data_IF_181456026617
#
_entry.id   IF_181456026617
#
_cell.length_a   1.000
_cell.length_b   1.000
_cell.length_c   1.000
_cell.angle_alpha   90.00
_cell.angle_beta   90.00
_cell.angle_gamma   90.00
#
_symmetry.space_group_name_H-M   'P 1'
#
loop_
_entity.id
_entity.type
_entity.pdbx_description
1 polymer ?
#
# COMPACT_ATOMS: atom_id res chain seq x y z
N UNK A 1 -21.90 -16.08 62.97
CA UNK A 1 -22.11 -16.00 60.80
C UNK A 1 -21.89 -14.41 61.04
N UNK A 2 -20.93 -13.45 61.13
CA UNK A 2 -21.68 -11.80 60.73
C UNK A 2 -21.36 -11.49 58.87
N UNK A 3 -22.92 -11.43 59.06
CA UNK A 3 -23.19 -11.16 57.24
C UNK A 3 -22.13 -9.51 57.22
N UNK A 4 -21.68 -9.36 55.97
CA UNK A 4 -20.86 -8.45 55.93
C UNK A 4 -22.02 -7.33 54.98
N UNK A 5 -22.42 -6.07 55.62
CA UNK A 5 -23.58 -5.37 54.96
C UNK A 5 -22.34 -4.69 53.62
N UNK A 6 -22.56 -5.18 52.45
CA UNK A 6 -22.26 -4.57 51.04
C UNK A 6 -22.30 -3.26 51.01
N UNK A 7 -21.41 -2.28 51.63
CA UNK A 7 -21.33 -0.75 51.44
C UNK A 7 -21.88 -0.15 49.88
N UNK A 8 -23.75 0.35 50.44
CA UNK A 8 -23.83 0.68 49.34
C UNK A 8 -23.26 1.51 48.52
N UNK A 9 -22.84 2.81 48.86
CA UNK A 9 -22.17 3.99 48.29
C UNK A 9 -21.00 3.47 47.19
N UNK A 10 -20.34 2.36 47.64
CA UNK A 10 -19.19 1.65 46.90
C UNK A 10 -19.71 1.14 45.52
N UNK A 11 -20.92 1.06 45.49
CA UNK A 11 -21.40 -0.02 44.43
C UNK A 11 -22.12 1.34 43.69
N UNK A 12 -22.65 2.31 43.99
CA UNK A 12 -23.28 3.33 43.39
C UNK A 12 -21.97 3.97 42.66
N UNK A 13 -21.15 4.79 43.49
CA UNK A 13 -19.41 5.09 42.49
C UNK A 13 -19.42 4.12 41.43
N UNK A 14 -18.97 2.91 41.47
CA UNK A 14 -18.55 1.78 40.74
C UNK A 14 -20.29 2.27 39.51
N UNK A 15 -20.70 2.08 39.29
CA UNK A 15 -22.04 2.31 38.63
C UNK A 15 -22.25 3.68 37.53
N UNK A 16 -21.56 4.41 38.16
CA UNK A 16 -21.90 6.21 38.14
C UNK A 16 -20.36 6.08 37.12
N UNK A 17 -19.25 5.56 37.50
CA UNK A 17 -18.41 5.72 36.88
C UNK A 17 -18.05 4.57 35.16
N UNK A 18 -18.73 3.38 35.56
CA UNK A 18 -18.77 2.81 34.00
C UNK A 18 -19.87 3.31 32.59
N UNK A 19 -20.92 4.44 33.67
CA UNK A 19 -22.16 4.81 32.61
C UNK A 19 -21.29 6.47 32.20
N UNK A 20 -20.37 7.01 32.87
CA UNK A 20 -19.25 8.19 32.51
C UNK A 20 -18.47 7.70 31.51
N UNK A 21 -17.78 6.75 31.30
CA UNK A 21 -16.71 6.24 29.98
C UNK A 21 -17.52 6.02 29.00
N UNK A 22 -18.90 5.69 29.17
CA UNK A 22 -19.95 4.91 27.80
C UNK A 22 -20.26 6.54 27.55
N UNK A 23 -20.00 7.15 28.46
CA UNK A 23 -21.09 8.76 27.38
C UNK A 23 -19.54 9.46 26.67
N UNK A 24 -18.48 9.44 27.36
CA UNK A 24 -17.72 9.91 27.46
C UNK A 24 -17.30 9.40 25.92
N UNK A 25 -17.15 8.23 25.56
CA UNK A 25 -16.67 7.42 24.46
C UNK A 25 -18.05 8.00 23.50
N UNK A 26 -19.21 7.83 23.75
CA UNK A 26 -20.15 7.92 23.07
C UNK A 26 -20.02 9.59 22.07
N UNK A 27 -19.69 10.13 23.05
CA UNK A 27 -19.76 11.59 22.77
C UNK A 27 -17.95 11.44 21.50
N UNK A 28 -17.13 11.47 22.15
CA UNK A 28 -15.89 11.24 21.30
C UNK A 28 -15.66 10.85 19.91
N UNK A 29 -16.60 9.54 19.71
CA UNK A 29 -16.76 8.61 18.52
C UNK A 29 -17.81 9.43 17.84
N UNK A 30 -18.78 10.26 18.33
CA UNK A 30 -19.16 10.98 17.54
C UNK A 30 -18.68 12.51 16.72
N UNK A 31 -17.84 13.60 17.88
CA UNK A 31 -17.59 14.30 17.28
C UNK A 31 -16.29 14.04 16.47
N UNK A 32 -15.52 13.48 16.74
CA UNK A 32 -14.18 13.22 15.99
C UNK A 32 -14.95 12.42 15.06
N UNK A 33 -15.39 11.50 14.78
CA UNK A 33 -16.16 11.34 13.37
C UNK A 33 -16.79 12.10 12.64
N UNK A 34 -17.60 12.91 13.43
CA UNK A 34 -18.40 14.19 11.87
C UNK A 34 -17.31 15.31 11.57
N UNK A 35 -15.53 15.37 12.27
CA UNK A 35 -14.91 16.12 11.87
C UNK A 35 -13.95 15.52 11.27
N UNK A 36 -13.71 14.34 11.18
CA UNK A 36 -12.65 13.44 10.32
C UNK A 36 -13.30 12.69 9.30
N UNK A 37 -14.74 12.87 9.30
CA UNK A 37 -15.73 12.43 8.42
C UNK A 37 -14.99 12.49 6.83
N UNK A 38 -14.92 13.90 6.42
CA UNK A 38 -14.49 14.20 5.27
C UNK A 38 -13.39 13.20 4.28
N UNK A 39 -12.13 13.59 5.26
CA UNK A 39 -10.84 13.07 5.15
C UNK A 39 -11.01 11.45 4.80
N UNK A 40 -11.69 11.05 5.36
CA UNK A 40 -11.59 9.26 5.55
C UNK A 40 -12.91 8.88 4.46
N UNK A 41 -13.81 9.54 4.24
CA UNK A 41 -14.57 9.32 3.23
C UNK A 41 -13.39 9.36 1.50
N UNK A 42 -12.96 10.18 1.45
CA UNK A 42 -11.88 10.53 0.32
C UNK A 42 -10.90 9.58 0.05
N UNK A 43 -10.21 9.02 1.07
CA UNK A 43 -9.28 8.18 1.39
C UNK A 43 -9.56 7.24 1.09
N UNK A 44 -10.82 6.58 1.61
CA UNK A 44 -11.53 5.31 1.29
C UNK A 44 -11.45 4.90 -0.39
N UNK A 45 -12.22 6.05 -0.73
CA UNK A 45 -13.03 6.15 -2.19
C UNK A 45 -12.20 5.79 -3.32
N UNK A 46 -11.05 6.81 -3.33
CA UNK A 46 -9.67 6.98 -3.94
C UNK A 46 -9.04 5.65 -3.40
N UNK A 47 -8.97 5.32 -2.58
CA UNK A 47 -8.45 3.93 -2.21
C UNK A 47 -9.27 2.54 -2.83
N UNK A 48 -10.41 2.85 -2.81
CA UNK A 48 -11.32 1.81 -3.66
C UNK A 48 -11.00 1.42 -5.12
N UNK A 49 -10.52 2.52 -5.72
CA UNK A 49 -9.69 2.76 -7.16
C UNK A 49 -8.94 2.38 -7.22
N UNK A 50 -8.29 2.47 -6.98
CA UNK A 50 -6.47 2.39 -6.76
C UNK A 50 -6.13 0.18 -6.64
N UNK A 51 -7.05 0.35 -5.74
CA UNK A 51 -6.70 -1.49 -4.97
C UNK A 51 -7.10 -2.13 -6.88
N UNK A 52 -7.72 -1.32 -7.76
CA UNK A 52 -7.97 -2.06 -9.34
C UNK A 52 -6.99 -1.24 -10.40
N UNK A 53 -6.34 -0.68 -9.98
CA UNK A 53 -5.50 0.56 -10.89
C UNK A 53 -4.47 -0.46 -11.97
N UNK A 54 -4.17 -1.28 -11.58
CA UNK A 54 -3.24 -2.28 -12.50
C UNK A 54 -4.46 -3.11 -13.53
N UNK A 55 -5.32 -3.78 -13.46
CA UNK A 55 -6.18 -4.72 -14.18
C UNK A 55 -6.79 -3.16 -14.45
N UNK A 56 -7.19 -2.03 -14.33
CA UNK A 56 -8.10 -1.23 -15.02
C UNK A 56 -7.29 -0.50 -16.26
N UNK A 57 -6.23 -0.48 -15.77
CA UNK A 57 -4.68 -0.22 -16.61
C UNK A 57 -4.52 -0.97 -18.05
N UNK A 58 -4.30 -2.18 -17.43
CA UNK A 58 -4.30 -3.76 -18.67
C UNK A 58 -5.25 -3.42 -19.80
N UNK A 59 -6.62 -3.60 -18.75
CA UNK A 59 -7.98 -3.88 -19.72
C UNK A 59 -8.32 -2.44 -20.57
N UNK A 60 -8.02 -0.80 -19.90
CA UNK A 60 -8.20 -0.03 -20.30
C UNK A 60 -7.43 0.95 -21.70
N UNK A 61 -6.31 -0.08 -22.10
CA UNK A 61 -4.68 0.26 -22.48
C UNK A 61 -4.83 -1.16 -23.88
N UNK A 62 -5.47 -0.70 -25.05
CA UNK A 62 -5.14 -1.90 -26.15
C UNK A 62 -3.52 -1.76 -26.32
N UNK A 63 -2.69 -1.32 -26.47
CA UNK A 63 -1.01 -1.58 -26.52
C UNK A 63 -0.58 -2.33 -25.38
N UNK A 64 -1.50 -2.69 -24.63
CA UNK A 64 -0.52 -3.20 -22.87
C UNK A 64 -0.37 -4.53 -23.14
N UNK A 65 -1.55 -5.51 -24.00
CA UNK A 65 -1.06 -6.44 -24.29
C UNK A 65 -0.09 -6.64 -25.74
N UNK A 66 1.16 -7.37 -25.68
CA UNK A 66 2.20 -7.83 -26.07
C UNK A 66 2.36 -9.22 -26.80
N UNK A 67 2.26 -9.54 -28.00
CA UNK A 67 2.75 -10.35 -28.44
C UNK A 67 3.93 -11.24 -28.01
N UNK A 68 3.47 -12.36 -26.90
CA UNK A 68 4.84 -12.76 -26.37
C UNK A 68 5.87 -13.88 -27.60
N UNK A 69 6.68 -13.44 -28.09
CA UNK A 69 7.84 -14.15 -28.81
C UNK A 69 8.68 -14.82 -28.12
N UNK A 70 8.43 -15.33 -26.86
CA UNK A 70 9.71 -16.08 -25.89
C UNK A 70 10.60 -15.43 -25.30
N UNK A 71 10.54 -15.79 -23.84
CA UNK A 71 12.00 -14.60 -23.10
C UNK A 71 13.39 -14.23 -23.81
N UNK A 72 13.67 -15.39 -24.59
CA UNK A 72 15.22 -15.27 -25.32
C UNK A 72 14.91 -13.82 -25.93
N UNK A 73 14.05 -13.51 -26.49
CA UNK A 73 13.64 -13.16 -27.55
C UNK A 73 13.28 -11.04 -27.34
N UNK A 74 13.40 -11.16 -25.60
CA UNK A 74 13.43 -10.00 -24.87
C UNK A 74 14.78 -9.10 -25.09
N UNK A 75 14.30 -7.09 -25.65
CA UNK A 75 16.04 -6.51 -25.62
C UNK A 75 16.13 -6.13 -24.28
N UNK A 76 17.72 -6.70 -24.03
CA UNK A 76 18.29 -6.41 -23.30
C UNK A 76 18.33 -4.52 -23.13
N UNK A 77 18.03 -4.24 -21.83
CA UNK A 77 18.31 -2.69 -21.34
C UNK A 77 18.69 -1.63 -22.20
N UNK A 78 20.46 -1.57 -22.64
CA UNK A 78 21.31 -1.07 -23.79
C UNK A 78 20.26 -0.57 -25.13
N UNK A 79 19.80 -1.94 -25.34
CA UNK A 79 19.31 -2.61 -27.00
C UNK A 79 17.81 -1.56 -27.06
N UNK A 80 17.39 -1.57 -25.85
CA UNK A 80 15.98 -1.19 -25.61
C UNK A 80 16.18 0.33 -25.65
N UNK A 81 16.78 0.73 -24.50
CA UNK A 81 17.49 2.10 -24.24
C UNK A 81 17.83 3.14 -25.50
N UNK A 82 18.83 2.60 -26.67
CA UNK A 82 19.10 2.77 -28.13
C UNK A 82 17.77 2.65 -29.26
N UNK A 83 16.75 1.75 -28.83
CA UNK A 83 15.84 2.07 -30.08
C UNK A 83 15.00 2.92 -29.80
N UNK A 84 14.54 3.26 -28.13
CA UNK A 84 13.32 4.47 -27.93
C UNK A 84 14.12 5.55 -28.39
N UNK A 85 15.38 6.07 -27.77
CA UNK A 85 16.49 6.85 -28.30
C UNK A 85 16.20 7.15 -29.56
N UNK A 86 16.59 6.46 -30.49
CA UNK A 86 16.64 6.83 -31.90
C UNK A 86 14.72 7.11 -32.59
N UNK A 87 14.02 6.71 -31.68
CA UNK A 87 12.36 7.21 -32.08
C UNK A 87 12.24 8.71 -31.62
N UNK A 88 12.25 8.82 -29.96
CA UNK A 88 12.31 9.97 -29.43
C UNK A 88 13.79 10.69 -28.83
N UNK A 89 14.64 11.55 -29.61
CA UNK A 89 15.33 11.89 -29.65
C UNK A 89 15.32 12.88 -28.34
N UNK A 90 16.60 13.02 -27.69
CA UNK A 90 16.52 14.11 -26.98
C UNK A 90 15.66 13.81 -25.45
N UNK A 91 15.82 12.82 -25.10
CA UNK A 91 15.41 12.27 -23.90
C UNK A 91 16.42 10.99 -23.20
N UNK A 92 16.65 11.74 -22.00
CA UNK A 92 17.87 10.73 -21.10
C UNK A 92 16.87 9.73 -20.74
N UNK A 93 16.87 8.55 -20.90
CA UNK A 93 16.73 7.10 -20.48
C UNK A 93 17.11 6.77 -19.06
N UNK A 94 16.43 6.69 -18.30
CA UNK A 94 17.17 5.94 -17.04
C UNK A 94 16.94 4.77 -16.07
N UNK A 95 15.37 4.96 -15.97
CA UNK A 95 14.50 3.67 -15.96
C UNK A 95 13.97 2.86 -16.44
N UNK A 96 14.27 1.93 -16.06
CA UNK A 96 13.53 0.81 -17.17
C UNK A 96 12.34 0.01 -16.35
N UNK A 97 11.37 -0.31 -16.88
CA UNK A 97 10.85 -1.70 -16.21
C UNK A 97 9.85 -2.56 -16.89
N UNK A 98 10.72 -3.54 -17.23
CA UNK A 98 9.79 -5.03 -17.72
C UNK A 98 8.76 -5.35 -16.97
N UNK A 99 7.49 -5.98 -17.22
CA UNK A 99 6.63 -6.29 -16.36
C UNK A 99 6.10 -7.64 -17.18
N UNK A 100 6.67 -8.44 -17.81
CA UNK A 100 6.82 -9.90 -18.45
C UNK A 100 7.11 -9.53 -19.75
N UNK A 101 7.22 -11.30 -20.31
CA UNK A 101 7.07 -11.53 -21.69
C UNK A 101 5.87 -10.87 -22.55
N UNK A 102 4.70 -10.80 -22.11
CA UNK A 102 3.12 -10.28 -22.56
C UNK A 102 3.04 -8.58 -22.31
N UNK A 103 3.74 -7.86 -21.89
CA UNK A 103 3.32 -6.56 -21.21
C UNK A 103 4.72 -5.58 -22.14
N UNK A 104 4.32 -4.47 -22.03
CA UNK A 104 5.40 -3.55 -22.84
C UNK A 104 6.55 -3.31 -21.28
N UNK A 105 7.37 -2.58 -21.91
CA UNK A 105 8.44 -2.19 -21.10
C UNK A 105 8.47 -0.49 -20.94
N UNK A 106 7.92 0.10 -19.52
CA UNK A 106 7.65 1.60 -19.01
C UNK A 106 9.16 1.68 -19.00
N UNK A 107 9.14 2.75 -19.62
CA UNK A 107 10.14 3.67 -19.42
C UNK A 107 10.36 5.09 -19.01
N UNK A 108 11.15 5.64 -18.23
CA UNK A 108 10.89 6.83 -17.33
C UNK A 108 11.82 7.67 -17.76
N UNK A 109 12.16 8.69 -18.49
CA UNK A 109 12.83 9.57 -18.77
C UNK A 109 12.94 10.47 -17.20
N UNK A 110 14.67 11.38 -17.06
CA UNK A 110 14.57 12.00 -15.80
C UNK A 110 14.51 13.25 -16.14
N UNK A 111 13.97 13.99 -17.02
CA UNK A 111 13.78 15.36 -17.59
C UNK A 111 12.63 15.59 -18.38
N UNK A 112 11.39 14.59 -18.21
CA UNK A 112 10.07 14.60 -18.78
C UNK A 112 9.17 13.67 -17.11
N UNK A 113 8.24 14.12 -17.79
CA UNK A 113 7.06 13.96 -17.09
C UNK A 113 6.34 13.16 -17.79
N UNK A 114 6.71 12.32 -18.80
CA UNK A 114 6.08 11.75 -20.08
C UNK A 114 6.73 10.18 -19.66
N UNK A 115 5.98 9.01 -19.42
CA UNK A 115 5.75 7.69 -19.74
C UNK A 115 6.29 7.32 -21.00
N UNK A 116 7.13 6.95 -21.35
CA UNK A 116 7.06 5.45 -22.53
C UNK A 116 7.10 3.93 -22.63
N UNK A 117 6.40 3.69 -23.12
CA UNK A 117 5.62 2.44 -23.03
C UNK A 117 6.29 2.20 -24.49
N UNK A 118 7.20 0.73 -24.44
CA UNK A 118 7.71 0.08 -25.34
C UNK A 118 7.67 -1.17 -25.45
N UNK A 119 7.68 -1.72 -27.14
CA UNK A 119 7.48 -3.54 -27.19
C UNK A 119 8.67 -4.14 -27.01
N UNK A 120 8.54 -5.37 -25.60
CA UNK A 120 9.76 -5.48 -24.98
C UNK A 120 11.06 -6.39 -26.10
N UNK A 121 10.05 -6.63 -27.60
CA UNK A 121 10.93 -7.23 -28.13
C UNK A 121 11.63 -6.27 -29.80
N UNK A 122 11.12 -5.66 -29.59
CA UNK A 122 11.27 -4.45 -31.00
C UNK A 122 11.59 -3.38 -30.73
N UNK A 123 11.60 -2.68 -29.44
CA UNK A 123 11.76 -1.58 -28.87
C UNK A 123 10.88 -0.36 -29.71
N UNK A 124 9.54 -0.57 -30.43
CA UNK A 124 8.81 -0.04 -30.73
C UNK A 124 8.20 0.86 -29.60
N UNK A 125 7.68 2.20 -29.72
CA UNK A 125 7.53 2.83 -28.91
C UNK A 125 6.36 2.52 -29.41
N UNK A 126 5.17 2.11 -28.75
CA UNK A 126 3.83 1.69 -28.37
C UNK A 126 2.76 2.89 -27.60
N UNK A 127 3.55 3.98 -27.06
CA UNK A 127 2.68 4.61 -26.11
C UNK A 127 3.50 6.16 -25.34
N UNK A 128 2.99 7.24 -25.46
CA UNK A 128 3.55 8.33 -24.53
C UNK A 128 2.63 8.66 -23.45
N UNK A 129 2.23 8.59 -22.36
CA UNK A 129 1.23 8.64 -21.54
C UNK A 129 2.11 9.84 -20.51
N UNK A 130 1.56 10.69 -20.30
CA UNK A 130 1.52 12.05 -19.47
C UNK A 130 1.79 11.54 -18.12
N UNK A 131 2.63 11.06 -17.03
CA UNK A 131 2.60 10.68 -15.64
C UNK A 131 1.11 11.28 -14.74
N UNK A 132 1.01 12.83 -15.20
CA UNK A 132 -0.44 13.20 -14.45
C UNK A 132 -1.46 12.93 -15.14
N UNK A 133 -1.41 11.07 -15.09
CA UNK A 133 -2.93 10.62 -15.87
C UNK A 133 -3.99 10.18 -14.43
N UNK A 134 -5.06 9.94 -15.07
CA UNK A 134 -6.28 9.72 -14.00
C UNK A 134 -5.59 8.87 -12.69
N UNK A 135 -4.95 7.68 -13.08
CA UNK A 135 -4.69 7.53 -11.37
C UNK A 135 -3.53 8.01 -10.51
N UNK A 136 -2.69 9.19 -11.14
CA UNK A 136 -1.82 9.83 -10.82
C UNK A 136 -2.57 10.86 -9.83
N UNK A 137 -3.64 11.45 -10.78
CA UNK A 137 -5.12 12.25 -9.28
C UNK A 137 -5.14 11.81 -8.50
N UNK A 138 -5.71 10.06 -8.72
CA UNK A 138 -6.52 9.14 -7.30
C UNK A 138 -5.10 9.29 -6.70
N UNK A 139 -3.90 9.06 -7.21
CA UNK A 139 -3.00 8.64 -6.01
C UNK A 139 -2.75 9.65 -5.45
N UNK A 140 -2.61 10.74 -5.19
CA UNK A 140 -2.16 12.45 -4.82
C UNK A 140 -3.91 12.31 -4.23
N UNK A 141 -4.92 12.45 -4.29
CA UNK A 141 -6.35 12.16 -3.68
C UNK A 141 -5.93 11.53 -2.40
N UNK A 142 -5.59 10.29 -2.88
CA UNK A 142 -5.41 9.24 -1.07
C UNK A 142 -4.42 9.26 -0.58
N UNK A 143 -2.87 10.27 -0.83
CA UNK A 143 -2.06 10.14 -0.39
C UNK A 143 -1.85 11.61 0.23
N UNK A 144 -2.74 12.57 -0.27
CA UNK A 144 -2.22 14.29 -0.14
C UNK A 144 -3.74 15.23 0.00
N UNK A 145 -4.97 14.01 -0.62
CA UNK A 145 -6.36 15.02 -0.79
C UNK A 145 -5.81 16.11 -1.54
N UNK A 146 -5.33 15.80 -3.06
CA UNK A 146 -5.04 17.39 -3.64
C UNK A 146 -4.51 18.59 -3.38
N UNK A 147 -3.84 17.96 -1.63
CA UNK A 147 -3.01 19.85 -1.30
C UNK A 147 -1.62 19.49 -1.48
N UNK A 148 -0.94 20.72 -0.98
CA UNK A 148 0.43 20.15 -1.66
C UNK A 148 0.92 19.24 0.07
N UNK A 149 2.13 18.39 -0.65
CA UNK A 149 2.73 17.29 -0.48
C UNK A 149 2.48 17.25 1.13
N UNK A 150 3.29 18.31 1.16
CA UNK A 150 3.72 18.14 2.79
C UNK A 150 2.59 18.31 3.96
N UNK A 151 1.46 19.30 3.22
CA UNK A 151 0.33 19.84 3.95
C UNK A 151 -0.34 18.09 4.06
N UNK A 152 -0.77 18.17 2.92
CA UNK A 152 -1.98 17.00 2.54
C UNK A 152 -1.26 15.41 3.26
N UNK A 153 -0.22 15.26 3.42
CA UNK A 153 0.50 13.95 3.65
C UNK A 153 -0.31 14.00 5.24
N UNK A 154 0.41 15.24 5.91
CA UNK A 154 -0.38 15.55 7.46
C UNK A 154 -1.74 15.00 7.63
N UNK A 155 -2.17 15.77 6.76
CA UNK A 155 -3.67 15.72 6.87
C UNK A 155 -4.62 14.15 6.88
N UNK A 156 -3.52 13.32 5.82
CA UNK A 156 -3.89 12.16 5.72
C UNK A 156 -3.27 11.12 6.92
N UNK A 157 -2.53 11.23 6.90
CA UNK A 157 -1.71 10.61 8.31
C UNK A 157 -2.57 10.62 9.57
N UNK A 158 -2.88 11.86 10.06
CA UNK A 158 -3.86 12.33 11.11
C UNK A 158 -4.76 11.89 11.14
N UNK A 159 -5.65 12.02 10.07
CA UNK A 159 -7.32 11.66 9.12
C UNK A 159 -7.33 10.21 9.64
N UNK A 160 -6.12 9.11 9.40
CA UNK A 160 -5.62 7.82 9.44
C UNK A 160 -5.61 7.15 10.91
N UNK A 161 -4.88 8.16 12.05
CA UNK A 161 -4.85 7.73 13.14
C UNK A 161 -6.33 7.48 13.98
N UNK A 162 -6.82 8.62 13.68
CA UNK A 162 -7.99 9.46 14.46
C UNK A 162 -9.04 8.05 13.35
N UNK A 163 -8.96 8.12 12.58
CA UNK A 163 -9.87 6.50 11.79
C UNK A 163 -9.67 5.37 12.59
N UNK A 164 -8.65 4.85 12.77
CA UNK A 164 -7.97 3.22 13.43
C UNK A 164 -8.21 3.47 15.24
N UNK A 165 -9.03 5.00 15.36
CA UNK A 165 -8.83 5.18 17.20
C UNK A 165 -10.45 5.07 17.43
N UNK A 166 -11.24 5.75 16.12
CA UNK A 166 -12.64 5.54 15.87
C UNK A 166 -13.22 4.16 15.39
N UNK A 167 -12.36 3.08 14.83
CA UNK A 167 -12.46 2.22 14.74
C UNK A 167 -12.89 1.01 16.32
N UNK A 168 -11.32 1.45 17.00
CA UNK A 168 -11.30 0.59 18.51
C UNK A 168 -12.58 1.61 19.36
N UNK A 169 -12.68 2.77 19.45
CA UNK A 169 -13.88 3.16 19.96
C UNK A 169 -15.41 2.67 19.43
N UNK A 170 -15.37 2.12 18.28
CA UNK A 170 -16.28 1.79 17.85
C UNK A 170 -17.14 0.36 18.19
N UNK A 171 -15.81 -0.81 18.49
CA UNK A 171 -16.01 -2.01 18.61
C UNK A 171 -16.72 -1.88 20.32
N UNK A 172 -16.28 -0.71 21.20
CA UNK A 172 -16.75 -1.00 22.83
C UNK A 172 -18.34 -0.13 22.15
N UNK A 173 -18.64 0.24 21.35
CA UNK A 173 -20.01 1.14 21.24
C UNK A 173 -20.88 -0.30 20.74
N UNK A 174 -20.53 -1.28 19.74
CA UNK A 174 -21.29 -2.26 19.11
C UNK A 174 -21.33 -3.61 20.02
N UNK A 175 -20.50 -3.42 21.73
CA UNK A 175 -20.11 -4.52 22.38
C UNK A 175 -21.66 -4.72 22.59
N UNK A 176 -22.50 -5.83 22.82
CA UNK A 176 -23.04 -6.05 23.13
C UNK A 176 -23.60 -6.48 24.67
N UNK A 177 -24.39 -5.51 25.11
CA UNK A 177 -24.53 -5.39 26.94
C UNK A 177 -25.17 -6.80 27.85
N UNK A 178 -25.75 -7.69 26.71
CA UNK A 178 -26.24 -9.24 26.91
C UNK A 178 -25.77 -10.19 25.51
N UNK A 179 -25.97 -11.63 26.08
CA UNK A 179 -25.62 -12.08 24.67
C UNK A 179 -26.33 -13.40 24.70
N UNK A 180 -27.59 -12.78 24.25
CA UNK A 180 -28.84 -13.20 24.43
C UNK A 180 -28.98 -13.47 22.27
N UNK A 181 -29.50 -14.39 22.05
CA UNK A 181 -30.25 -14.99 21.02
C UNK A 181 -30.47 -13.54 20.18
N UNK A 182 -31.93 -12.80 20.97
CA UNK A 182 -32.07 -11.57 19.78
C UNK A 182 -31.32 -10.08 19.57
N UNK A 183 -30.39 -10.31 20.89
CA UNK A 183 -28.94 -9.05 20.63
C UNK A 183 -28.18 -9.30 19.76
N UNK A 184 -27.36 -10.71 20.03
CA UNK A 184 -26.56 -11.11 18.64
C UNK A 184 -27.51 -11.11 17.31
N UNK A 185 -28.48 -11.55 17.36
CA UNK A 185 -28.17 -11.19 15.82
C UNK A 185 -28.90 -9.65 15.35
N UNK A 186 -29.26 -8.86 16.02
CA UNK A 186 -29.07 -7.25 16.34
C UNK A 186 -27.71 -6.81 16.23
N UNK A 187 -26.90 -7.29 16.87
CA UNK A 187 -25.59 -7.36 16.03
C UNK A 187 -24.89 -7.20 15.14
N UNK A 188 -24.98 -8.41 14.32
CA UNK A 188 -24.68 -9.34 13.55
C UNK A 188 -25.59 -9.49 11.63
N UNK A 189 -26.91 -8.64 12.07
CA UNK A 189 -27.89 -8.75 11.04
C UNK A 189 -28.05 -7.44 11.12
N UNK A 190 -28.32 -6.97 9.64
CA UNK A 190 -28.98 -5.97 9.38
C UNK A 190 -30.68 -6.32 8.88
N UNK A 191 -31.61 -5.21 9.54
CA UNK A 191 -33.04 -5.56 9.71
C UNK A 191 -33.51 -4.87 8.59
N UNK A 192 -34.07 -5.33 7.11
CA UNK A 192 -34.48 -4.43 6.11
C UNK A 192 -35.57 -4.39 6.07
N UNK A 193 -36.14 -4.63 6.59
CA UNK A 193 -37.67 -4.70 6.66
C UNK A 193 -38.08 -3.42 7.97
N UNK A 194 -36.89 -2.71 8.29
CA UNK A 194 -37.29 -1.44 9.21
C UNK A 194 -37.57 -0.13 8.79
N UNK A 195 -37.61 0.82 9.56
CA UNK A 195 -37.88 2.11 9.35
C UNK A 195 -36.78 2.74 8.82
N UNK A 196 -35.97 3.75 7.79
CA UNK A 196 -34.95 3.98 6.83
C UNK A 196 -33.96 4.14 8.64
N UNK A 197 -34.29 5.20 9.44
CA UNK A 197 -33.46 5.02 10.82
C UNK A 197 -32.92 3.89 11.75
N UNK A 198 -33.64 2.96 11.22
CA UNK A 198 -33.42 1.18 11.84
C UNK A 198 -32.51 0.53 10.82
N UNK A 199 -32.53 0.92 9.61
CA UNK A 199 -31.63 0.08 9.12
C UNK A 199 -30.29 1.05 8.26
N UNK A 200 -30.37 1.99 8.65
CA UNK A 200 -29.09 3.11 8.70
C UNK A 200 -28.29 2.77 10.00
N UNK A 201 -28.72 2.22 11.04
CA UNK A 201 -28.21 2.30 12.48
C UNK A 201 -27.44 0.99 12.04
N UNK A 202 -27.85 -0.40 11.70
CA UNK A 202 -27.73 -1.37 11.57
C UNK A 202 -26.42 -1.21 10.43
N UNK A 203 -26.80 -0.70 9.59
CA UNK A 203 -25.63 -0.18 8.65
C UNK A 203 -24.10 -0.09 9.00
N UNK A 204 -24.32 1.27 10.05
CA UNK A 204 -23.13 1.97 10.25
C UNK A 204 -22.73 0.60 11.58
N UNK A 205 -23.45 -0.36 12.44
CA UNK A 205 -22.67 -0.66 13.57
C UNK A 205 -22.47 -2.66 13.06
N UNK A 206 -23.54 -2.81 12.10
CA UNK A 206 -22.89 -4.13 11.68
C UNK A 206 -22.25 -4.36 10.66
N UNK A 207 -22.15 -3.19 9.50
CA UNK A 207 -20.79 -3.36 8.25
C UNK A 207 -19.48 -2.71 9.05
N UNK A 208 -19.78 -2.02 10.08
CA UNK A 208 -18.90 -1.50 10.58
C UNK A 208 -17.97 -2.24 11.85
N UNK A 209 -18.74 -3.32 11.86
CA UNK A 209 -18.31 -4.39 12.52
C UNK A 209 -17.29 -5.51 11.70
N UNK A 210 -17.94 -5.84 10.68
CA UNK A 210 -17.23 -6.78 9.62
C UNK A 210 -16.17 -5.79 8.72
N UNK A 211 -16.14 -4.97 9.00
CA UNK A 211 -14.97 -4.28 8.19
C UNK A 211 -13.79 -3.84 8.80
N UNK A 212 -14.25 -4.04 10.75
CA UNK A 212 -12.83 -3.79 11.76
C UNK A 212 -11.58 -3.96 11.29
N UNK A 213 -11.57 -5.80 11.18
CA UNK A 213 -10.18 -6.21 11.59
C UNK A 213 -9.58 -5.63 9.61
N UNK A 214 -10.17 -5.55 8.87
CA UNK A 214 -9.47 -4.96 7.38
C UNK A 214 -9.09 -3.70 7.58
N UNK A 215 -10.00 -2.78 7.76
CA UNK A 215 -9.81 -1.06 8.41
C UNK A 215 -8.76 -0.80 9.38
N UNK A 216 -8.78 -1.96 10.51
CA UNK A 216 -7.66 -1.47 11.60
C UNK A 216 -6.16 -1.95 10.61
N UNK A 217 -6.07 -2.82 9.93
CA UNK A 217 -5.11 -3.70 8.94
C UNK A 217 -4.52 -2.35 7.97
N UNK A 218 -5.49 -2.08 7.28
CA UNK A 218 -5.19 -0.68 6.20
C UNK A 218 -4.57 0.60 7.20
N UNK A 219 -5.53 0.88 8.41
CA UNK A 219 -5.42 1.99 8.99
C UNK A 219 -3.61 1.97 9.56
N UNK A 220 -3.36 0.83 10.20
CA UNK A 220 -1.84 0.62 10.76
C UNK A 220 -1.28 0.72 9.52
N UNK A 221 -0.83 -0.25 8.61
CA UNK A 221 -0.16 -0.27 7.40
C UNK A 221 0.09 1.38 6.74
N UNK A 222 -1.29 2.00 6.85
CA UNK A 222 -0.53 3.48 6.30
C UNK A 222 0.03 4.52 7.30
N UNK A 223 -0.44 4.36 8.43
CA UNK A 223 0.10 4.81 9.22
C UNK A 223 1.92 4.25 9.61
N UNK A 224 2.05 3.59 9.21
CA UNK A 224 3.92 3.03 8.62
C UNK A 224 4.28 3.73 7.95
N UNK A 225 3.60 3.71 7.12
CA UNK A 225 4.01 4.56 5.22
C UNK A 225 3.79 6.07 5.89
N UNK A 226 3.12 6.72 6.76
CA UNK A 226 2.50 7.99 6.86
C UNK A 226 3.58 8.73 7.92
N UNK A 227 3.96 7.64 8.88
CA UNK A 227 4.69 8.54 10.28
C UNK A 227 6.15 7.71 10.20
N UNK A 228 7.09 8.21 10.09
CA UNK A 228 8.12 7.76 10.59
C UNK A 228 8.59 7.31 11.57
N UNK A 229 8.11 8.00 12.92
CA UNK A 229 7.79 7.17 14.04
C UNK A 229 7.29 6.21 14.48
N UNK A 230 6.22 5.97 13.82
CA UNK A 230 5.40 4.54 13.80
C UNK A 230 6.41 3.74 12.87
N UNK A 231 6.72 3.97 11.60
CA UNK A 231 7.67 3.14 11.25
C UNK A 231 8.78 2.28 11.42
N UNK A 232 9.84 3.28 12.42
CA UNK A 232 10.77 3.14 13.37
C UNK A 232 10.73 2.18 14.34
N UNK A 233 9.25 2.77 15.11
CA UNK A 233 8.95 2.25 16.09
C UNK A 233 8.18 0.58 16.09
N UNK A 234 7.44 0.68 14.87
CA UNK A 234 7.52 -0.75 14.63
C UNK A 234 9.23 -1.72 13.90
N UNK A 235 9.51 -1.57 13.36
CA UNK A 235 10.92 -2.08 12.86
C UNK A 235 11.71 -2.61 14.25
N UNK A 236 11.80 -1.54 15.46
CA UNK A 236 12.40 -1.66 15.88
C UNK A 236 12.04 -2.72 17.22
N UNK A 237 10.44 -2.72 17.62
CA UNK A 237 9.65 -3.73 17.83
C UNK A 237 9.75 -5.31 17.15
N UNK A 238 9.56 -5.21 16.10
CA UNK A 238 9.52 -6.38 15.78
C UNK A 238 11.31 -7.26 15.22
N UNK A 239 12.62 -6.69 16.00
CA UNK A 239 13.25 -6.85 16.05
C UNK A 239 14.63 -6.53 15.00
N UNK A 240 14.09 -5.37 14.16
CA UNK A 240 15.13 -4.66 13.39
C UNK A 240 16.40 -3.93 14.14
N UNK A 241 17.70 -4.30 13.17
CA UNK A 241 18.87 -3.77 14.18
C UNK A 241 19.50 -2.78 13.33
N UNK A 242 19.11 -2.85 12.34
CA UNK A 242 19.55 -2.27 10.90
C UNK A 242 19.21 -1.44 10.77
N UNK A 243 20.27 -0.19 10.14
CA UNK A 243 19.33 1.50 9.91
C UNK A 243 18.09 0.83 8.63
N UNK A 244 17.58 1.58 8.41
CA UNK A 244 16.49 1.68 7.33
C UNK A 244 17.37 1.65 5.77
N UNK A 245 18.27 2.83 6.39
CA UNK A 245 19.45 2.72 4.96
C UNK A 245 20.46 2.31 5.13
N UNK A 246 21.01 1.17 5.41
CA UNK A 246 22.44 0.93 5.57
C UNK A 246 23.19 1.31 4.57
N UNK A 247 24.59 1.50 5.05
CA UNK A 247 25.56 2.25 4.07
C UNK A 247 26.05 0.97 3.03
N UNK A 248 26.05 1.68 1.75
CA UNK A 248 26.83 0.71 0.55
C UNK A 248 28.15 0.26 0.63
N UNK A 249 28.90 0.12 1.80
CA UNK A 249 30.27 -0.64 2.23
C UNK A 249 30.54 -1.73 1.90
N UNK A 250 29.81 -2.28 2.20
CA UNK A 250 29.87 -3.66 1.89
C UNK A 250 29.61 -5.03 0.96
N UNK A 251 30.29 -5.91 0.57
CA UNK A 251 30.21 -6.57 -0.74
C UNK A 251 29.66 -8.31 0.39
N UNK A 252 28.28 -8.47 -0.45
CA UNK A 252 27.14 -9.74 -0.13
C UNK A 252 28.21 -10.53 -0.88
N UNK A 253 28.09 -10.36 -2.33
CA UNK A 253 28.22 -11.76 -2.97
C UNK A 253 29.77 -10.86 -4.40
N UNK A 254 30.52 -11.31 -4.46
CA UNK A 254 31.48 -11.11 -5.46
C UNK A 254 31.75 -11.81 -6.46
N UNK A 255 31.62 -10.81 -8.09
CA UNK A 255 31.58 -11.31 -9.19
C UNK A 255 32.72 -12.07 -9.38
N UNK A 256 32.05 -13.29 -10.56
CA UNK A 256 33.27 -13.99 -10.71
C UNK A 256 34.22 -13.96 -11.77
N UNK A 257 32.77 -12.77 -12.58
CA UNK A 257 33.74 -12.37 -13.94
C UNK A 257 34.35 -11.49 -13.61
N UNK A 258 35.29 -10.79 -14.77
CA UNK A 258 35.58 -9.41 -15.14
C UNK A 258 34.56 -8.69 -15.90
N UNK A 259 34.20 -7.26 -15.23
CA UNK A 259 32.51 -7.07 -15.71
C UNK A 259 33.53 -6.14 -16.94
N UNK A 260 32.13 -6.32 -17.90
CA UNK A 260 32.44 -5.67 -18.79
C UNK A 260 32.82 -4.04 -18.96
N UNK A 261 33.76 -3.52 -19.83
CA UNK A 261 33.71 -1.97 -20.12
C UNK A 261 32.41 -0.98 -20.74
N UNK A 262 32.15 -0.27 -20.21
CA UNK A 262 30.81 0.43 -20.91
C UNK A 262 29.87 0.43 -19.85
N UNK A 263 28.97 1.38 -19.45
CA UNK A 263 27.97 0.99 -18.31
C UNK A 263 26.46 0.52 -19.40
N UNK A 264 26.45 0.26 -21.09
CA UNK A 264 25.48 0.29 -21.22
C UNK A 264 25.38 -1.77 -21.20
N UNK A 265 26.46 -2.29 -21.35
CA UNK A 265 27.14 -3.83 -21.19
C UNK A 265 27.31 -4.28 -20.09
N UNK A 266 27.61 -3.39 -18.75
CA UNK A 266 27.28 -3.82 -17.08
C UNK A 266 25.78 -3.57 -17.13
N UNK A 267 24.78 -2.84 -17.38
CA UNK A 267 23.63 -2.76 -17.26
C UNK A 267 22.70 -4.36 -18.02
N UNK A 268 23.24 -4.85 -18.67
CA UNK A 268 22.78 -5.69 -19.30
C UNK A 268 23.21 -7.10 -18.83
N UNK A 269 24.33 -7.39 -18.21
CA UNK A 269 24.88 -8.42 -17.22
C UNK A 269 23.96 -8.65 -15.90
N UNK A 270 23.91 -7.19 -15.62
CA UNK A 270 23.29 -7.16 -14.24
C UNK A 270 22.18 -7.49 -14.65
N UNK A 271 20.99 -7.45 -15.56
CA UNK A 271 19.90 -7.48 -16.29
C UNK A 271 19.89 -8.85 -16.06
N UNK A 272 20.64 -9.71 -17.05
CA UNK A 272 20.35 -11.32 -17.47
C UNK A 272 21.11 -11.67 -15.84
N UNK A 273 21.72 -12.00 -14.81
CA UNK A 273 22.08 -12.29 -13.55
C UNK A 273 20.85 -11.95 -12.89
N UNK A 274 20.17 -10.54 -12.80
CA UNK A 274 18.83 -10.87 -11.95
C UNK A 274 17.91 -11.69 -12.11
N UNK A 275 17.22 -11.60 -14.06
CA UNK A 275 16.70 -12.36 -14.37
C UNK A 275 16.71 -13.48 -14.29
N UNK A 276 17.68 -14.63 -14.33
CA UNK A 276 18.26 -15.86 -14.09
C UNK A 276 18.66 -16.68 -12.97
N UNK A 277 19.92 -15.61 -12.23
CA UNK A 277 20.18 -16.28 -11.09
C UNK A 277 19.87 -15.70 -9.95
N UNK A 278 19.13 -14.39 -10.08
CA UNK A 278 18.69 -13.90 -8.65
C UNK A 278 17.46 -14.37 -8.37
N UNK A 279 16.15 -13.61 -9.39
CA UNK A 279 15.11 -13.65 -8.81
C UNK A 279 14.33 -14.47 -8.96
N UNK A 280 13.57 -15.21 -7.23
CA UNK A 280 12.69 -15.97 -7.32
C UNK A 280 11.65 -16.65 -7.97
N UNK A 281 11.03 -14.98 -7.98
CA UNK A 281 9.72 -15.24 -8.69
C UNK A 281 9.14 -14.17 -9.65
N UNK A 282 8.02 -14.50 -10.66
CA UNK A 282 8.46 -13.71 -11.54
C UNK A 282 10.06 -12.92 -12.11
N UNK A 283 10.87 -13.89 -12.78
CA UNK A 283 12.64 -13.23 -13.15
C UNK A 283 12.19 -12.87 -14.26
N UNK A 284 10.83 -12.29 -14.99
CA UNK A 284 10.74 -11.08 -16.01
C UNK A 284 9.92 -10.01 -14.99
N UNK A 285 9.81 -9.91 -14.69
CA UNK A 285 9.19 -8.78 -13.31
C UNK A 285 10.53 -7.90 -12.65
N UNK A 286 11.04 -7.14 -13.71
CA UNK A 286 12.24 -6.65 -13.50
C UNK A 286 12.60 -4.65 -13.83
N UNK A 287 12.90 -3.89 -12.79
CA UNK A 287 12.69 -2.58 -13.05
C UNK A 287 14.21 -2.59 -12.75
N UNK A 288 15.62 -2.01 -13.73
CA UNK A 288 16.43 -1.56 -13.78
C UNK A 288 17.01 0.34 -14.06
N UNK A 289 17.87 0.78 -13.26
CA UNK A 289 18.01 1.77 -13.56
C UNK A 289 19.33 2.47 -13.58
N UNK A 290 19.72 2.97 -14.81
CA UNK A 290 20.93 3.48 -15.16
C UNK A 290 21.72 4.38 -14.39
N UNK A 291 22.75 4.09 -13.48
CA UNK A 291 23.34 5.38 -12.51
C UNK A 291 23.19 6.93 -13.05
N UNK A 292 23.11 7.52 -12.40
CA UNK A 292 23.26 9.23 -12.77
C UNK A 292 24.62 9.91 -12.55
N UNK A 293 24.98 9.79 -11.50
CA UNK A 293 26.05 10.01 -10.92
C UNK A 293 27.43 9.06 -11.27
N UNK A 294 28.67 9.07 -10.75
CA UNK A 294 29.46 8.41 -10.99
C UNK A 294 29.66 7.59 -9.58
N UNK A 295 29.22 7.82 -8.34
CA UNK A 295 29.25 7.59 -7.16
C UNK A 295 27.79 6.98 -6.58
N UNK A 296 26.74 6.48 -7.89
CA UNK A 296 25.82 5.54 -7.57
C UNK A 296 26.03 4.13 -7.76
N UNK A 297 25.23 3.66 -6.85
CA UNK A 297 25.12 2.40 -7.03
C UNK A 297 24.38 1.94 -8.28
N UNK A 298 24.16 0.88 -9.37
CA UNK A 298 23.39 -0.01 -9.89
C UNK A 298 22.18 -0.27 -9.40
N UNK A 299 21.36 0.04 -9.49
CA UNK A 299 19.77 -0.23 -8.71
C UNK A 299 19.21 -1.19 -9.69
N UNK A 300 18.49 -2.28 -9.22
CA UNK A 300 17.76 -3.43 -9.81
C UNK A 300 16.69 -3.55 -8.97
N UNK A 301 15.64 -4.31 -9.51
CA UNK A 301 14.45 -4.15 -8.54
C UNK A 301 13.59 -5.31 -8.60
N UNK A 302 13.15 -6.64 -8.12
CA UNK A 302 12.59 -8.11 -8.62
C UNK A 302 11.76 -8.51 -7.54
N UNK A 303 11.38 -9.70 -7.79
CA UNK A 303 10.25 -10.26 -6.83
C UNK A 303 8.90 -9.20 -6.54
N UNK A 304 8.42 -8.64 -7.57
CA UNK A 304 7.47 -7.14 -7.45
C UNK A 304 6.22 -8.01 -7.19
N UNK A 305 6.14 -9.65 -7.16
CA UNK A 305 4.59 -10.26 -6.87
C UNK A 305 4.31 -9.80 -5.95
N UNK A 306 2.71 -9.28 -5.44
CA UNK A 306 2.35 -9.32 -4.15
C UNK A 306 2.16 -7.73 -3.25
N UNK A 307 3.17 -7.07 -3.78
CA UNK A 307 3.71 -5.48 -4.03
C UNK A 307 5.10 -5.65 -2.60
N UNK A 308 5.67 -7.14 -2.84
CA UNK A 308 6.98 -7.10 -1.82
C UNK A 308 8.44 -6.93 -2.25
N UNK A 309 8.53 -5.85 -3.00
CA UNK A 309 10.00 -5.44 -4.21
C UNK A 309 11.27 -6.62 -3.41
N UNK A 310 11.94 -6.71 -3.93
CA UNK A 310 13.26 -6.81 -4.08
C UNK A 310 14.06 -5.64 -4.48
N UNK A 311 14.77 -4.90 -3.63
CA UNK A 311 15.82 -3.77 -3.97
C UNK A 311 16.83 -4.60 -4.29
N UNK A 312 17.46 -4.46 -5.37
CA UNK A 312 18.97 -5.23 -5.22
C UNK A 312 20.25 -3.57 -5.98
N UNK A 313 21.49 -3.49 -5.30
CA UNK A 313 22.62 -2.41 -5.35
C UNK A 313 23.93 -3.31 -5.85
N UNK A 314 24.01 -2.46 -6.68
CA UNK A 314 25.60 -3.48 -7.35
C UNK A 314 26.67 -1.97 -7.57
N UNK A 315 27.84 -2.29 -6.94
CA UNK A 315 28.90 -1.70 -7.25
C UNK A 315 28.86 -1.35 -8.55
N UNK A 316 29.01 -0.05 -9.41
CA UNK A 316 29.23 0.10 -10.83
C UNK A 316 30.38 -0.41 -11.22
N UNK A 317 31.76 -0.72 -10.42
CA UNK A 317 32.94 -0.78 -11.60
C UNK A 317 32.92 -2.06 -11.32
N UNK A 318 32.81 -2.86 -10.25
CA UNK A 318 32.49 -4.42 -9.85
C UNK A 318 32.04 -5.25 -10.03
N UNK A 319 30.08 -4.83 -10.31
CA UNK A 319 29.19 -5.41 -10.36
C UNK A 319 29.14 -5.89 -8.95
N UNK A 320 29.76 -6.33 -8.06
CA UNK A 320 29.65 -6.95 -6.44
C UNK A 320 27.99 -6.50 -6.15
N UNK A 321 27.15 -7.55 -5.60
CA UNK A 321 25.92 -6.94 -4.58
C UNK A 321 26.54 -6.45 -3.36
N UNK A 322 26.15 -5.40 -3.10
CA UNK A 322 25.74 -4.76 -1.86
C UNK A 322 24.94 -4.73 -0.98
N UNK A 323 25.87 -4.68 0.52
CA UNK A 323 24.98 -4.88 1.92
C UNK A 323 23.38 -4.07 2.07
N UNK A 324 23.45 -3.25 1.35
CA UNK A 324 22.24 -2.28 1.34
C UNK A 324 21.08 -3.41 0.71
N UNK A 325 21.54 -4.01 -0.48
CA UNK A 325 20.32 -5.31 -1.05
C UNK A 325 19.29 -5.76 0.07
N UNK A 326 18.53 -6.17 -0.35
CA UNK A 326 16.77 -6.64 -0.37
C UNK A 326 17.73 -8.49 -0.41
N UNK A 327 17.48 -8.99 0.68
CA UNK A 327 17.10 -11.06 0.58
C UNK A 327 16.03 -11.12 -0.37
N UNK A 328 16.10 -12.62 -0.29
CA UNK A 328 14.53 -13.22 -0.90
C UNK A 328 13.55 -13.32 0.31
N UNK A 329 12.42 -12.75 0.11
CA UNK A 329 11.53 -12.47 0.90
C UNK A 329 10.90 -14.10 2.45
N UNK A 330 11.64 -14.99 2.10
CA UNK A 330 11.73 -16.35 2.80
C UNK A 330 12.78 -16.59 3.85
N UNK A 331 13.92 -15.45 3.46
CA UNK A 331 15.14 -15.13 3.89
C UNK A 331 15.38 -14.22 4.91
N UNK A 332 14.25 -13.48 4.87
CA UNK A 332 14.70 -11.90 5.31
C UNK A 332 13.89 -11.76 6.99
N UNK A 333 14.19 -11.05 7.75
CA UNK A 333 14.03 -11.24 9.19
C UNK A 333 12.69 -10.59 9.18
N UNK A 334 11.79 -10.88 10.25
CA UNK A 334 10.83 -10.29 10.57
C UNK A 334 10.31 -9.02 10.55
N UNK A 335 11.32 -7.87 10.62
CA UNK A 335 11.46 -6.85 10.90
C UNK A 335 11.11 -6.51 9.13
N UNK A 336 12.30 -6.83 8.41
CA UNK A 336 12.77 -6.35 7.11
C UNK A 336 10.99 -6.89 6.14
N UNK A 337 10.83 -8.28 6.24
CA UNK A 337 10.16 -8.71 5.69
C UNK A 337 8.18 -7.90 5.98
N UNK A 338 7.98 -7.60 7.41
CA UNK A 338 7.28 -6.63 7.52
C UNK A 338 7.40 -5.46 6.61
N UNK A 339 8.23 -4.76 6.95
CA UNK A 339 8.92 -3.36 6.17
C UNK A 339 7.85 -3.77 4.78
N UNK A 340 8.65 -4.71 3.95
CA UNK A 340 8.32 -4.76 2.33
C UNK A 340 7.01 -5.72 2.18
N UNK A 341 6.63 -5.90 2.86
CA UNK A 341 5.45 -6.62 2.70
C UNK A 341 4.25 -5.24 3.37
N UNK A 342 4.28 -4.75 3.84
CA UNK A 342 3.39 -3.75 4.29
C UNK A 342 2.79 -2.76 3.38
N UNK A 343 3.07 -2.70 1.99
CA UNK A 343 2.39 -2.09 0.70
C UNK A 343 1.69 -3.05 0.33
N UNK A 344 1.85 -4.47 0.18
CA UNK A 344 1.20 -5.41 -0.44
C UNK A 344 -0.12 -5.80 0.58
N UNK A 345 -0.16 -5.54 2.10
CA UNK A 345 -0.84 -5.82 3.15
C UNK A 345 -1.69 -4.44 3.04
N UNK A 346 -1.17 -3.16 2.78
CA UNK A 346 -2.02 -2.08 3.03
C UNK A 346 -2.69 -2.17 1.29
N UNK A 347 -2.90 -2.37 0.53
CA UNK A 347 -3.69 -3.22 -1.09
C UNK A 347 -4.56 -3.98 -1.02
N UNK A 348 -4.19 -5.11 0.03
CA UNK A 348 -4.60 -6.21 -0.59
C UNK A 348 -3.80 -7.02 -1.93
N UNK A 349 -2.60 -6.42 -2.20
CA UNK A 349 -2.33 -6.90 -3.80
C UNK A 349 -1.13 -8.37 -3.23
N UNK A 350 -0.78 -8.88 -1.68
CA UNK A 350 -0.11 -9.92 -1.24
C UNK A 350 -1.30 -11.09 -1.65
N UNK A 351 -2.41 -11.40 -1.28
CA UNK A 351 -3.20 -12.47 -1.32
C UNK A 351 -3.96 -12.10 -2.25
N UNK A 352 -3.75 -11.38 -3.73
CA UNK A 352 -3.45 -11.53 -5.18
C UNK A 352 -5.24 -11.24 -5.42
N UNK A 353 -5.83 -11.50 -6.20
CA UNK A 353 -7.07 -10.95 -6.75
C UNK A 353 -8.59 -11.34 -5.33
N UNK A 354 -7.92 -12.04 -4.93
CA UNK A 354 -9.39 -12.58 -3.75
C UNK A 354 -9.55 -11.65 -2.60
N UNK A 355 -7.92 -11.40 -1.99
CA UNK A 355 -8.07 -9.89 -1.20
C UNK A 355 -8.12 -8.56 -1.69
N UNK A 356 -7.52 -8.60 -2.90
CA UNK A 356 -8.26 -7.38 -3.39
C UNK A 356 -9.38 -6.50 -3.41
N UNK A 357 -10.61 -7.91 -3.86
CA UNK A 357 -11.88 -7.59 -3.68
C UNK A 357 -12.33 -7.70 -2.13
N UNK A 358 -11.73 -8.04 -1.11
CA UNK A 358 -11.83 -8.07 0.25
C UNK A 358 -11.65 -6.95 0.97
N UNK A 359 -10.72 -6.00 0.53
CA UNK A 359 -10.30 -4.69 0.69
C UNK A 359 -11.28 -3.87 0.30
N UNK A 360 -11.58 -3.99 -0.87
CA UNK A 360 -12.38 -3.11 -2.25
C UNK A 360 -13.69 -2.61 -0.75
N UNK A 361 -14.01 -3.75 -0.76
CA UNK A 361 -15.58 -4.15 0.07
C UNK A 361 -14.94 -3.23 1.14
N UNK A 362 -14.22 -3.99 2.10
CA UNK A 362 -14.24 -3.05 3.12
C UNK A 362 -13.76 -1.58 3.29
N UNK A 363 -12.85 -1.25 2.18
CA UNK A 363 -12.93 -0.08 2.08
C UNK A 363 -13.91 0.76 1.62
N UNK A 364 -14.95 0.44 0.77
CA UNK A 364 -16.34 0.81 0.45
C UNK A 364 -17.08 0.95 1.50
N UNK A 365 -16.95 0.10 2.97
CA UNK A 365 -17.78 0.19 4.12
C UNK A 365 -17.17 1.55 4.92
N UNK A 366 -15.40 1.27 4.92
CA UNK A 366 -14.96 2.43 5.15
C UNK A 366 -15.54 3.58 5.51
N UNK A 367 -15.75 3.79 3.72
CA UNK A 367 -16.11 5.17 3.29
C UNK A 367 -17.47 5.48 3.58
N UNK A 368 -18.45 4.21 3.77
CA UNK A 368 -19.89 4.21 4.09
C UNK A 368 -19.99 4.58 5.82
N UNK A 369 -19.15 4.71 6.45
CA UNK A 369 -19.15 4.64 8.31
C UNK A 369 -19.53 6.58 8.66
N UNK A 370 -18.40 6.95 8.20
CA UNK A 370 -18.67 8.51 8.54
C UNK A 370 -20.63 8.90 7.97
N UNK A 371 -20.17 8.65 6.68
CA UNK A 371 -22.51 9.15 6.06
C UNK A 371 -23.62 8.66 6.98
N UNK A 372 -22.91 7.44 7.20
CA UNK A 372 -24.47 6.66 7.95
C UNK A 372 -24.23 6.78 9.44
N UNK A 373 -23.01 7.59 10.03
CA UNK A 373 -22.78 7.61 11.61
C UNK A 373 -22.93 9.18 11.67
N UNK A 374 -23.29 9.78 10.44
CA UNK A 374 -23.74 11.44 10.53
C UNK A 374 -24.99 11.03 10.17
N UNK A 375 -26.22 10.35 9.53
CA UNK A 375 -27.31 10.30 9.31
C UNK A 375 -27.88 9.63 10.60
N UNK A 376 -27.44 8.56 11.43
CA UNK A 376 -27.62 8.19 12.84
C UNK A 376 -27.68 9.48 13.77
N UNK A 377 -26.63 10.29 13.62
CA UNK A 377 -26.23 11.58 14.48
C UNK A 377 -27.97 12.62 14.35
N UNK A 378 -28.64 12.97 13.06
CA UNK A 378 -29.27 13.43 12.72
C UNK A 378 -30.82 13.03 12.99
N UNK A 379 -31.12 11.63 12.80
CA UNK A 379 -31.58 10.74 13.14
C UNK A 379 -32.01 11.07 14.55
N UNK A 380 -31.08 11.30 15.42
CA UNK A 380 -31.64 11.31 17.30
C UNK A 380 -32.27 12.82 17.38
N UNK A 381 -32.24 13.74 16.50
CA UNK A 381 -32.64 15.34 17.04
C UNK A 381 -33.45 15.37 16.34
N UNK A 382 -34.28 14.30 15.49
CA UNK A 382 -35.33 14.74 15.24
C UNK A 382 -36.87 13.21 16.22
#
# INVERSE_FOLDING_TARGET
>A
MIEEKKNPIRSRKKKQKKVWWRRANDWFHLWVGIVSGIPVVLISLTGCILVFQKEITEWSRPWWNVENLGQENLLPPSEMRKRVAQQIPDMHIRKLWYYGDDAPVKIAPDDSELLIYANPYTGKVLAQIDHEDFFHEIDEGHRNLWMPREIGRAVVSWSTLIFGVLLLTGIVLWWPKKWKKRQMRQAFTITWRGKWKRINYDLHNVLGFYALLLGLLMAFTGLVMGFIVVRESVFSALGGTKAIDPPLTYVIEKWTSPPPTGMDKKMDVIWHKVTHEIAKHNPLEISIHFPKDTDEAIYACTDMTGGTWRVLYFDRENLNLLSSSDKPMDEEDTANWFMRANYGLHTGYIGGMFTKWLYFFASLICASLPITGFCVWLGKRK
#
